data_IF_936886038563
#
_entry.id   IF_936886038563
#
_cell.length_a   1.000
_cell.length_b   1.000
_cell.length_c   1.000
_cell.angle_alpha   90.00
_cell.angle_beta   90.00
_cell.angle_gamma   90.00
#
_symmetry.space_group_name_H-M   'P 1'
#
loop_
_entity.id
_entity.type
_entity.pdbx_description
1 polymer ?
#
# COMPACT_ATOMS: atom_id res chain seq x y z
N UNK A 1 14.45 -6.13 -17.01
CA UNK A 1 13.75 -6.91 -15.46
C UNK A 1 12.54 -7.40 -15.83
N UNK A 2 12.08 -8.30 -15.54
CA UNK A 2 10.33 -9.02 -15.90
C UNK A 2 9.86 -7.74 -15.48
N UNK A 3 8.78 -7.46 -15.76
CA UNK A 3 7.58 -6.42 -15.51
C UNK A 3 6.94 -7.04 -14.44
N UNK A 4 6.90 -7.88 -14.27
CA UNK A 4 5.91 -8.86 -12.94
C UNK A 4 6.80 -8.01 -11.78
N UNK A 5 8.06 -8.71 -11.64
CA UNK A 5 8.54 -8.63 -10.61
C UNK A 5 8.82 -7.28 -10.33
N UNK A 6 8.84 -6.23 -11.13
CA UNK A 6 9.11 -4.44 -11.06
C UNK A 6 7.46 -4.24 -10.38
N UNK A 7 6.65 -5.40 -10.65
CA UNK A 7 5.36 -4.42 -10.23
C UNK A 7 4.86 -5.06 -8.99
N UNK A 8 5.33 -6.59 -8.37
CA UNK A 8 5.28 -7.30 -7.42
C UNK A 8 6.10 -6.07 -6.25
N UNK A 9 7.15 -6.07 -6.37
CA UNK A 9 8.19 -4.98 -5.68
C UNK A 9 7.88 -3.83 -5.27
N UNK A 10 7.10 -3.20 -6.17
CA UNK A 10 6.36 -1.98 -6.05
C UNK A 10 5.30 -1.79 -4.97
N UNK A 11 4.44 -3.19 -5.51
CA UNK A 11 3.09 -3.07 -4.40
C UNK A 11 3.25 -3.68 -3.34
N UNK A 12 4.40 -4.39 -3.31
CA UNK A 12 4.79 -5.18 -1.62
C UNK A 12 5.29 -3.88 -0.68
N UNK A 13 6.33 -2.49 -1.68
CA UNK A 13 6.92 -1.45 -1.19
C UNK A 13 5.80 -0.70 -0.32
N UNK A 14 4.64 -0.40 -1.15
CA UNK A 14 3.51 0.72 -0.90
C UNK A 14 2.80 0.03 0.39
N UNK A 15 2.46 -1.01 0.27
CA UNK A 15 1.82 -2.09 1.14
C UNK A 15 2.58 -2.07 2.59
N UNK A 16 4.03 -2.55 2.81
CA UNK A 16 4.50 -2.69 3.89
C UNK A 16 4.29 -1.26 4.83
N UNK A 17 4.74 -0.02 3.94
CA UNK A 17 4.77 1.26 4.52
C UNK A 17 3.38 1.90 5.17
N UNK A 18 2.09 1.36 3.93
CA UNK A 18 0.85 1.86 4.20
C UNK A 18 0.38 0.91 5.53
N UNK A 19 1.13 -0.21 6.27
CA UNK A 19 0.73 -1.39 7.53
C UNK A 19 1.53 -0.73 8.23
N UNK A 20 2.62 -0.18 7.84
CA UNK A 20 3.61 0.68 9.50
C UNK A 20 2.94 1.67 10.33
N UNK A 21 1.84 2.50 9.42
CA UNK A 21 1.10 3.11 10.30
C UNK A 21 0.17 2.53 10.82
N UNK A 22 -0.70 1.26 10.95
CA UNK A 22 -1.27 0.79 11.26
C UNK A 22 -1.75 0.03 12.67
N UNK A 23 -2.34 -0.47 13.44
CA UNK A 23 -2.76 -1.53 14.16
C UNK A 23 -2.24 -2.69 14.15
N UNK A 24 -2.26 -2.91 12.53
CA UNK A 24 -1.85 -4.23 12.47
C UNK A 24 -0.40 -4.59 12.04
N UNK A 25 0.48 -3.39 12.23
CA UNK A 25 1.62 -3.32 11.68
C UNK A 25 2.66 -4.55 12.22
N UNK A 26 2.21 -4.73 13.46
CA UNK A 26 3.06 -6.02 15.10
C UNK A 26 2.90 -7.62 13.20
N UNK A 27 1.89 -7.83 13.27
CA UNK A 27 1.29 -8.92 12.61
C UNK A 27 2.05 -9.21 11.30
N UNK A 28 1.85 -7.58 10.58
CA UNK A 28 2.35 -7.99 9.43
C UNK A 28 4.11 -8.03 9.23
N UNK A 29 4.65 -7.13 9.78
CA UNK A 29 6.38 -7.47 10.54
C UNK A 29 6.57 -8.97 10.65
N UNK A 30 6.08 -9.47 11.47
CA UNK A 30 6.49 -10.78 11.57
C UNK A 30 5.70 -12.10 10.39
N UNK A 31 5.28 -11.61 10.24
CA UNK A 31 4.94 -12.35 8.16
C UNK A 31 6.46 -11.96 7.31
N UNK A 32 6.30 -10.41 7.27
CA UNK A 32 7.35 -10.23 6.45
C UNK A 32 8.64 -10.63 6.91
N UNK A 33 9.60 -10.38 7.99
CA UNK A 33 10.86 -11.01 8.96
C UNK A 33 10.63 -12.31 8.59
N UNK A 34 9.61 -13.43 8.87
CA UNK A 34 9.40 -15.14 8.71
C UNK A 34 9.81 -15.56 6.86
N UNK A 35 9.18 -14.08 6.40
CA UNK A 35 9.52 -14.53 4.78
C UNK A 35 10.96 -14.54 4.53
N UNK A 36 12.23 -13.34 4.92
CA UNK A 36 13.85 -13.20 4.88
C UNK A 36 14.18 -14.10 5.79
N UNK A 37 13.27 -14.70 6.90
CA UNK A 37 14.29 -15.81 7.45
C UNK A 37 14.24 -17.14 6.44
N UNK A 38 13.47 -17.33 5.97
CA UNK A 38 13.23 -18.58 5.27
C UNK A 38 13.97 -18.49 3.90
N UNK A 39 14.29 -17.98 3.25
CA UNK A 39 14.59 -17.28 2.03
C UNK A 39 16.31 -16.54 2.32
N UNK A 40 16.57 -15.76 3.23
CA UNK A 40 18.07 -14.80 3.41
C UNK A 40 17.95 -14.91 5.42
N UNK A 41 18.20 -16.21 5.56
CA UNK A 41 18.44 -16.04 7.21
C UNK A 41 19.27 -15.32 7.89
N UNK A 42 20.79 -15.34 6.84
CA UNK A 42 21.85 -14.08 7.28
C UNK A 42 21.40 -13.09 7.31
N UNK A 43 20.09 -11.94 6.78
CA UNK A 43 19.98 -11.03 6.81
C UNK A 43 18.38 -10.42 7.51
N UNK A 44 18.09 -11.42 8.39
CA UNK A 44 16.71 -11.38 8.42
C UNK A 44 16.65 -10.80 9.94
N UNK A 45 17.51 -10.67 10.92
CA UNK A 45 17.94 -9.73 11.31
C UNK A 45 18.07 -8.29 11.85
N UNK A 46 18.62 -8.13 10.63
CA UNK A 46 18.94 -6.75 10.02
C UNK A 46 17.80 -5.84 9.30
N UNK A 47 16.83 -6.97 8.67
CA UNK A 47 15.79 -6.61 8.35
C UNK A 47 14.75 -6.02 9.39
N UNK A 48 14.37 -6.82 10.51
CA UNK A 48 13.71 -6.58 11.63
C UNK A 48 13.62 -5.39 12.10
N UNK A 49 15.02 -5.00 12.06
CA UNK A 49 15.98 -3.48 12.66
C UNK A 49 15.27 -2.08 11.93
N UNK A 50 15.41 -2.48 10.21
CA UNK A 50 15.06 -1.55 9.09
C UNK A 50 13.31 -1.26 9.36
N UNK A 51 12.99 -2.29 9.76
CA UNK A 51 11.65 -2.34 9.35
C UNK A 51 11.00 -1.11 10.84
N UNK A 52 11.55 -1.66 11.94
CA UNK A 52 11.61 -0.80 13.24
C UNK A 52 11.61 1.10 12.58
N UNK A 53 12.78 1.00 12.20
CA UNK A 53 13.18 2.00 12.02
C UNK A 53 12.54 2.74 10.56
N UNK A 54 12.04 2.25 9.92
CA UNK A 54 11.27 2.84 8.64
C UNK A 54 9.91 3.43 9.45
N UNK A 55 9.53 2.51 10.59
CA UNK A 55 8.43 2.98 11.15
C UNK A 55 8.60 4.35 11.70
N UNK A 56 9.47 4.58 12.60
CA UNK A 56 9.70 5.55 13.19
C UNK A 56 9.62 6.60 12.47
N UNK A 57 10.68 7.01 11.48
CA UNK A 57 10.57 7.58 10.50
C UNK A 57 9.44 7.86 9.82
N UNK A 58 8.40 6.80 9.36
CA UNK A 58 7.14 7.20 8.52
C UNK A 58 6.54 7.86 9.87
N UNK A 59 6.32 7.68 11.07
CA UNK A 59 5.23 8.20 11.93
C UNK A 59 5.83 10.05 11.85
N UNK A 60 7.06 9.69 11.97
CA UNK A 60 7.66 11.13 11.86
C UNK A 60 6.42 11.86 10.55
N UNK A 61 7.27 11.64 9.20
CA UNK A 61 6.72 12.28 8.38
C UNK A 61 5.24 12.70 8.45
N UNK A 62 4.76 11.76 9.04
CA UNK A 62 3.02 11.86 9.33
C UNK A 62 2.45 12.64 10.13
N UNK A 63 3.36 12.82 11.25
CA UNK A 63 3.27 13.94 12.12
C UNK A 63 3.64 15.23 11.11
N UNK A 64 4.56 15.72 10.81
CA UNK A 64 4.97 16.27 9.82
C UNK A 64 4.33 17.18 8.65
N UNK A 65 3.64 16.08 7.89
CA UNK A 65 2.76 16.21 6.69
C UNK A 65 3.95 15.90 5.72
N UNK A 66 4.93 15.24 5.19
CA UNK A 66 5.54 15.03 4.70
C UNK A 66 5.41 13.79 3.82
N UNK A 67 4.94 14.09 3.01
CA UNK A 67 4.74 12.80 1.68
C UNK A 67 5.49 12.54 1.01
N UNK A 68 6.71 13.40 0.76
CA UNK A 68 7.77 13.06 0.01
C UNK A 68 8.92 11.86 1.03
N UNK A 69 8.85 12.28 2.41
CA UNK A 69 8.82 11.30 2.81
C UNK A 69 8.62 9.75 2.92
N UNK A 70 7.45 9.65 2.85
CA UNK A 70 6.44 8.43 3.00
C UNK A 70 6.84 7.69 1.80
N UNK A 71 6.69 8.30 0.29
CA UNK A 71 7.37 7.90 -0.91
C UNK A 71 8.36 7.41 -0.84
N UNK A 72 9.46 8.19 -0.37
CA UNK A 72 10.95 7.72 -0.56
C UNK A 72 11.29 6.14 0.58
N UNK A 73 10.64 6.26 1.25
CA UNK A 73 10.02 5.19 2.30
C UNK A 73 9.68 3.90 1.57
N UNK A 74 8.62 4.22 0.58
CA UNK A 74 7.88 2.77 0.15
C UNK A 74 9.14 2.70 -1.08
N UNK A 75 9.74 3.23 -1.84
CA UNK A 75 10.57 3.17 -3.18
C UNK A 75 11.67 2.11 -2.69
N UNK A 76 11.96 2.84 -1.07
CA UNK A 76 13.13 1.88 -0.36
C UNK A 76 12.99 0.43 -0.71
N UNK A 77 12.16 0.45 0.30
CA UNK A 77 11.31 -1.33 0.14
C UNK A 77 10.98 -1.86 -1.06
N UNK A 78 10.49 -1.03 -1.62
CA UNK A 78 10.49 -1.46 -3.66
C UNK A 78 11.86 -1.87 -3.61
N UNK A 79 13.00 -1.31 -3.90
CA UNK A 79 14.17 -1.98 -3.53
C UNK A 79 14.84 -2.82 -2.97
N UNK A 80 14.58 -3.08 -1.83
CA UNK A 80 14.62 -4.17 -1.05
C UNK A 80 14.20 -5.30 -1.52
N UNK A 81 12.88 -5.31 -1.79
CA UNK A 81 11.85 -6.48 -2.22
C UNK A 81 12.53 -6.69 -3.30
N UNK A 82 12.62 -5.74 -4.44
CA UNK A 82 13.14 -6.24 -5.81
C UNK A 82 14.54 -7.13 -6.12
N UNK A 83 15.54 -6.59 -4.67
CA UNK A 83 16.77 -7.36 -5.09
C UNK A 83 16.23 -8.58 -4.41
N UNK A 84 15.68 -8.80 -3.37
CA UNK A 84 14.92 -10.54 -3.00
C UNK A 84 14.04 -10.82 -3.95
N UNK A 85 13.22 -10.72 -5.05
CA UNK A 85 13.22 -11.56 -5.65
C UNK A 85 13.93 -11.46 -6.95
N UNK A 86 15.15 -10.60 -7.35
CA UNK A 86 15.73 -11.39 -8.49
C UNK A 86 17.30 -12.27 -8.00
N UNK A 87 17.21 -12.13 -6.59
CA UNK A 87 18.17 -13.75 -6.20
C UNK A 87 17.40 -14.64 -5.81
N UNK A 88 15.79 -14.76 -5.41
CA UNK A 88 15.40 -16.08 -5.47
C UNK A 88 13.95 -15.47 -5.57
N UNK A 89 13.60 -15.93 -7.20
CA UNK A 89 12.56 -15.74 -7.88
C UNK A 89 11.08 -16.99 -7.45
N UNK A 90 11.74 -17.79 -6.38
CA UNK A 90 10.70 -18.35 -5.64
C UNK A 90 10.18 -17.73 -4.32
N UNK A 91 10.60 -16.78 -4.06
CA UNK A 91 9.73 -15.96 -3.18
C UNK A 91 8.73 -15.20 -3.55
N UNK A 92 8.71 -15.28 -4.86
CA UNK A 92 7.22 -14.26 -5.69
C UNK A 92 5.76 -14.47 -5.17
N UNK A 93 5.75 -15.83 -4.81
CA UNK A 93 4.62 -16.49 -4.78
C UNK A 93 4.44 -16.69 -3.32
N UNK A 94 4.99 -16.79 -2.16
CA UNK A 94 5.19 -16.60 -0.78
C UNK A 94 4.63 -15.35 -1.13
N UNK A 95 5.45 -14.04 -1.29
CA UNK A 95 4.88 -12.64 -0.84
C UNK A 95 3.72 -12.22 -1.50
N UNK A 96 3.40 -13.13 -2.95
CA UNK A 96 1.76 -12.24 -3.05
C UNK A 96 0.91 -12.91 -2.30
N UNK A 97 1.16 -14.83 -1.60
CA UNK A 97 -0.04 -14.74 -0.08
C UNK A 97 0.17 -14.40 0.80
N UNK A 98 1.52 -13.53 1.30
CA UNK A 98 1.21 -12.69 2.08
C UNK A 98 0.83 -11.04 1.98
N UNK A 99 0.70 -10.89 0.80
CA UNK A 99 0.36 -9.00 0.46
C UNK A 99 -1.38 -9.55 0.50
N UNK A 100 -2.08 -11.31 -0.02
CA UNK A 100 -3.32 -11.20 -0.19
C UNK A 100 -3.60 -11.17 1.36
N UNK A 101 -3.07 -11.34 2.28
CA UNK A 101 -3.38 -12.12 3.72
C UNK A 101 -3.42 -10.29 4.17
N UNK A 102 -2.11 -9.56 4.11
CA UNK A 102 -2.32 -8.46 4.53
C UNK A 102 -3.03 -7.16 3.90
N UNK A 103 -3.96 -7.51 2.89
CA UNK A 103 -4.59 -6.83 1.68
C UNK A 103 -6.26 -6.41 2.93
N UNK A 104 -6.58 -7.30 3.32
CA UNK A 104 -7.78 -6.66 4.10
C UNK A 104 -7.40 -5.89 5.59
N UNK A 105 -6.21 -6.06 5.88
CA UNK A 105 -5.71 -4.87 6.87
C UNK A 105 -5.71 -3.64 6.52
N UNK A 106 -5.11 -3.75 5.07
CA UNK A 106 -4.45 -2.15 4.69
C UNK A 106 -6.43 -1.15 5.12
N UNK A 107 -5.82 -0.10 5.67
CA UNK A 107 -6.84 1.02 5.69
C UNK A 107 -7.64 1.02 4.82
N UNK A 108 -9.07 1.39 4.79
CA UNK A 108 -9.85 0.98 3.19
C UNK A 108 -9.31 2.23 2.42
N UNK A 109 -8.46 1.72 1.42
CA UNK A 109 -8.05 2.80 0.58
C UNK A 109 -8.77 3.15 -0.38
N UNK A 110 -10.63 3.75 -0.15
CA UNK A 110 -10.84 3.66 -1.20
C UNK A 110 -10.49 5.09 -1.85
N UNK A 111 -10.17 4.92 -3.43
CA UNK A 111 -9.88 5.42 -3.58
C UNK A 111 -10.33 7.08 -3.51
N UNK A 112 -9.57 8.55 -3.16
CA UNK A 112 -9.74 9.49 -3.72
C UNK A 112 -10.38 9.81 -4.94
N UNK A 113 -11.70 9.83 -4.58
CA UNK A 113 -13.08 9.62 -5.51
C UNK A 113 -11.84 10.06 -6.94
N UNK A 114 -11.84 8.29 -7.84
CA UNK A 114 -11.57 8.40 -9.27
C UNK A 114 -12.39 9.20 -10.17
N UNK A 115 -11.53 10.03 -11.18
CA UNK A 115 -12.14 10.63 -12.02
C UNK A 115 -13.36 10.55 -12.25
N UNK A 116 -14.75 10.98 -11.41
CA UNK A 116 -15.85 11.00 -11.99
C UNK A 116 -16.41 12.34 -13.08
N UNK A 117 -16.90 11.25 -14.25
CA UNK A 117 -17.43 12.54 -15.09
C UNK A 117 -18.14 11.81 -14.89
N UNK A 118 -19.68 13.28 -15.12
CA UNK A 118 -20.85 13.54 -14.50
C UNK A 118 -21.45 14.38 -15.81
N UNK A 119 -21.96 13.33 -17.48
CA UNK A 119 -22.55 14.26 -17.86
C UNK A 119 -24.42 14.21 -18.01
N UNK A 120 -24.90 15.21 -17.95
CA UNK A 120 -26.77 15.07 -18.04
C UNK A 120 -27.03 16.50 -19.19
N UNK A 121 -27.72 15.73 -20.17
CA UNK A 121 -29.27 16.62 -20.89
C UNK A 121 -30.37 16.61 -20.32
N UNK A 122 -30.97 17.68 -20.38
CA UNK A 122 -32.24 17.73 -20.09
C UNK A 122 -33.10 18.60 -21.18
N UNK A 123 -34.28 18.30 -21.29
CA UNK A 123 -35.40 19.22 -22.65
C UNK A 123 -36.42 19.32 -21.81
N UNK A 124 -37.03 20.21 -22.28
CA UNK A 124 -38.65 20.68 -21.62
C UNK A 124 -38.32 21.04 -19.94
N UNK A 125 -39.38 20.26 -19.35
CA UNK A 125 -39.76 20.79 -18.09
C UNK A 125 -38.17 20.23 -17.31
N UNK A 126 -37.80 19.33 -17.56
CA UNK A 126 -36.91 18.52 -16.73
C UNK A 126 -35.84 19.02 -15.90
N UNK A 127 -36.03 17.94 -14.75
CA UNK A 127 -34.77 18.53 -13.70
C UNK A 127 -33.72 17.33 -13.46
N UNK A 128 -32.54 18.04 -13.76
CA UNK A 128 -31.14 16.36 -13.40
C UNK A 128 -30.34 16.59 -11.25
N UNK A 129 -30.30 16.24 -10.88
CA UNK A 129 -29.74 16.30 -9.71
C UNK A 129 -28.85 14.88 -10.14
N UNK A 130 -27.42 15.02 -9.99
CA UNK A 130 -26.29 14.57 -10.09
C UNK A 130 -25.37 14.62 -8.67
N UNK A 131 -24.98 13.68 -8.33
CA UNK A 131 -23.89 14.00 -6.99
C UNK A 131 -22.80 12.71 -7.23
N UNK A 132 -21.67 12.68 -7.04
CA UNK A 132 -20.63 11.49 -6.68
C UNK A 132 -21.00 10.65 -5.41
N UNK A 133 -21.68 11.42 -4.58
CA UNK A 133 -21.26 10.81 -3.37
C UNK A 133 -22.93 11.24 -3.17
N UNK A 134 -23.03 11.04 -1.59
CA UNK A 134 -24.23 11.29 -1.48
C UNK A 134 -25.59 12.45 -1.63
N UNK A 135 -26.33 12.68 -1.97
CA UNK A 135 -27.29 13.47 -2.64
C UNK A 135 -28.97 13.38 -1.13
N UNK A 136 -29.15 14.40 -0.63
CA UNK A 136 -30.51 15.07 -0.09
C UNK A 136 -31.34 15.79 -1.52
N UNK A 137 -32.54 15.49 -1.78
CA UNK A 137 -33.67 16.17 -2.18
C UNK A 137 -34.69 16.33 -1.37
N UNK A 138 -34.91 17.65 -0.86
CA UNK A 138 -36.20 17.69 -0.41
C UNK A 138 -36.96 18.47 -1.53
N UNK A 139 -38.29 18.30 -1.62
CA UNK A 139 -38.99 18.97 -2.56
C UNK A 139 -39.87 19.24 -2.31
N UNK A 140 -40.45 20.72 -2.61
CA UNK A 140 -42.36 21.34 -1.98
C UNK A 140 -42.97 20.24 -2.87
#
# INVERSE_FOLDING_TARGET
MDPQIADLARTAGTTMVTLMATTAWESARDGLVSLWQRFQPNRADGIGEEFEASRDDLLLARETGDAESEAELAAEWQGRVRRLLLAQPEVADELRRILDELSPRLPDQRPAVGEIRMTAEASGSGRVYQAGRDQHITER
#
